data_IF_366830717314
#
_entry.id   IF_366830717314
#
_cell.length_a   1.000
_cell.length_b   1.000
_cell.length_c   1.000
_cell.angle_alpha   90.00
_cell.angle_beta   90.00
_cell.angle_gamma   90.00
#
_symmetry.space_group_name_H-M   'P 1'
#
loop_
_entity.id
_entity.type
_entity.pdbx_description
1 polymer ?
2 non-polymer ?
3 non-polymer ?
4 non-polymer ?
5 water ?
#
# COMPACT_ATOMS: atom_id res chain seq x y z
N UNK A 1 8.46 28.51 -12.32
CA UNK A 1 7.98 27.09 -12.31
C UNK A 1 9.12 26.08 -12.28
N UNK A 2 10.07 26.19 -13.22
CA UNK A 2 11.30 25.39 -13.16
C UNK A 2 12.03 25.57 -11.82
N UNK A 3 12.07 26.80 -11.32
CA UNK A 3 12.69 27.11 -10.04
C UNK A 3 11.94 26.42 -8.90
N UNK A 4 10.62 26.29 -9.04
CA UNK A 4 9.81 25.58 -8.05
C UNK A 4 10.16 24.07 -7.99
N UNK A 5 10.38 23.48 -9.15
CA UNK A 5 10.85 22.10 -9.22
C UNK A 5 12.23 21.97 -8.56
N UNK A 6 13.13 22.91 -8.88
CA UNK A 6 14.47 22.87 -8.30
C UNK A 6 14.42 22.85 -6.78
N UNK A 7 13.58 23.69 -6.20
CA UNK A 7 13.42 23.73 -4.75
C UNK A 7 13.00 22.38 -4.18
N UNK A 8 12.11 21.67 -4.87
CA UNK A 8 11.68 20.36 -4.37
C UNK A 8 12.80 19.32 -4.49
N UNK A 9 13.44 19.29 -5.66
CA UNK A 9 14.55 18.35 -5.88
C UNK A 9 15.66 18.51 -4.84
N UNK A 10 16.11 19.75 -4.62
CA UNK A 10 17.13 20.03 -3.60
C UNK A 10 16.71 19.56 -2.23
N UNK A 11 15.44 19.78 -1.91
CA UNK A 11 14.88 19.38 -0.61
C UNK A 11 14.94 17.85 -0.40
N UNK A 12 14.65 17.08 -1.45
CA UNK A 12 14.54 15.61 -1.32
C UNK A 12 15.89 14.89 -1.28
N UNK A 13 16.97 15.63 -1.54
CA UNK A 13 18.33 15.05 -1.57
C UNK A 13 18.90 14.56 -0.26
N UNK A 14 18.73 15.34 0.81
CA UNK A 14 19.41 15.02 2.06
C UNK A 14 19.07 13.65 2.63
N UNK A 15 17.82 13.21 2.45
CA UNK A 15 17.36 11.97 3.06
C UNK A 15 17.85 10.73 2.31
N UNK A 16 18.40 10.94 1.10
CA UNK A 16 18.71 9.80 0.25
C UNK A 16 19.64 8.82 0.97
N UNK A 17 19.38 7.51 0.79
CA UNK A 17 20.16 6.48 1.49
C UNK A 17 20.80 5.50 0.51
N UNK A 18 21.95 4.96 0.89
CA UNK A 18 22.60 3.93 0.07
C UNK A 18 21.94 2.58 0.31
N UNK A 19 21.80 1.76 -0.76
CA UNK A 19 21.25 0.42 -0.57
C UNK A 19 22.04 -0.42 0.42
N UNK A 20 21.35 -1.33 1.10
CA UNK A 20 21.99 -2.35 1.92
C UNK A 20 22.61 -3.41 0.99
N UNK A 21 23.94 -3.63 1.07
CA UNK A 21 24.55 -4.61 0.16
C UNK A 21 23.95 -6.03 0.24
N UNK A 22 23.36 -6.39 1.38
CA UNK A 22 22.65 -7.66 1.54
C UNK A 22 21.45 -7.75 0.60
N UNK A 23 20.87 -6.60 0.24
CA UNK A 23 19.62 -6.56 -0.51
C UNK A 23 19.73 -5.89 -1.87
N UNK A 24 20.84 -5.22 -2.12
CA UNK A 24 20.97 -4.46 -3.33
C UNK A 24 21.00 -5.35 -4.60
N UNK A 25 20.01 -5.18 -5.47
CA UNK A 25 19.99 -5.89 -6.76
C UNK A 25 19.59 -7.37 -6.70
N UNK A 26 19.27 -7.87 -5.50
CA UNK A 26 19.00 -9.31 -5.34
C UNK A 26 17.74 -9.77 -6.10
N UNK A 27 16.86 -8.83 -6.44
CA UNK A 27 15.64 -9.16 -7.19
C UNK A 27 15.63 -8.64 -8.62
N UNK A 28 16.80 -8.30 -9.16
CA UNK A 28 16.91 -7.77 -10.52
C UNK A 28 16.16 -8.68 -11.53
N UNK A 29 15.24 -8.08 -12.27
CA UNK A 29 14.47 -8.74 -13.34
C UNK A 29 13.62 -9.95 -12.90
N UNK A 30 13.29 -10.00 -11.61
CA UNK A 30 12.38 -11.00 -11.08
C UNK A 30 10.95 -10.47 -11.12
N UNK A 31 9.97 -11.37 -11.23
CA UNK A 31 8.58 -10.92 -11.21
C UNK A 31 8.29 -10.28 -9.84
N UNK A 32 7.48 -9.22 -9.85
CA UNK A 32 7.06 -8.55 -8.61
C UNK A 32 5.53 -8.59 -8.55
N UNK A 33 5.00 -9.17 -7.48
CA UNK A 33 3.57 -9.32 -7.27
C UNK A 33 3.22 -8.47 -6.04
N UNK A 34 2.23 -7.60 -6.21
CA UNK A 34 1.92 -6.59 -5.21
C UNK A 34 0.45 -6.77 -4.88
N UNK A 35 0.15 -7.08 -3.62
CA UNK A 35 -1.22 -7.48 -3.24
C UNK A 35 -1.81 -6.46 -2.25
N UNK A 36 -2.88 -5.81 -2.67
CA UNK A 36 -3.54 -4.74 -1.91
C UNK A 36 -4.63 -5.39 -1.07
N UNK A 37 -4.61 -5.14 0.23
CA UNK A 37 -5.68 -5.65 1.11
C UNK A 37 -6.60 -4.49 1.48
N UNK A 38 -7.80 -4.48 0.88
CA UNK A 38 -8.71 -3.38 1.09
C UNK A 38 -9.04 -3.22 2.59
N UNK A 39 -8.88 -1.99 3.10
CA UNK A 39 -9.33 -1.57 4.44
C UNK A 39 -8.75 -2.41 5.58
N UNK A 40 -7.58 -3.00 5.34
CA UNK A 40 -6.99 -3.95 6.31
C UNK A 40 -6.14 -3.25 7.38
N UNK A 41 -6.53 -3.46 8.63
CA UNK A 41 -5.76 -2.98 9.81
C UNK A 41 -5.12 -4.14 10.58
N UNK A 42 -3.87 -3.97 10.99
CA UNK A 42 -3.15 -5.06 11.65
C UNK A 42 -3.61 -5.36 13.08
N UNK A 43 -4.59 -4.63 13.62
CA UNK A 43 -5.21 -5.07 14.88
C UNK A 43 -5.86 -6.46 14.68
N UNK A 44 -6.17 -6.81 13.43
CA UNK A 44 -6.69 -8.14 13.12
C UNK A 44 -5.69 -9.27 13.35
N UNK A 45 -4.39 -8.95 13.25
CA UNK A 45 -3.37 -9.99 13.33
C UNK A 45 -3.35 -10.57 14.73
N UNK A 46 -3.50 -11.90 14.79
CA UNK A 46 -3.60 -12.71 16.02
C UNK A 46 -4.87 -12.48 16.83
N UNK A 47 -5.80 -11.71 16.29
CA UNK A 47 -7.08 -11.47 16.96
C UNK A 47 -8.02 -12.67 16.78
N UNK A 48 -8.64 -13.10 17.89
CA UNK A 48 -9.68 -14.12 17.84
C UNK A 48 -11.05 -13.51 18.13
N UNK A 49 -12.07 -14.05 17.49
CA UNK A 49 -13.47 -13.66 17.77
C UNK A 49 -14.26 -14.96 17.91
N UNK A 50 -14.94 -15.10 19.05
CA UNK A 50 -15.64 -16.34 19.42
C UNK A 50 -14.72 -17.55 19.32
N UNK A 51 -13.46 -17.34 19.73
CA UNK A 51 -12.46 -18.41 19.76
C UNK A 51 -11.83 -18.77 18.42
N UNK A 52 -12.21 -18.07 17.35
CA UNK A 52 -11.68 -18.35 16.01
C UNK A 52 -10.73 -17.24 15.59
N UNK A 53 -9.61 -17.61 14.98
CA UNK A 53 -8.68 -16.61 14.43
C UNK A 53 -9.34 -15.94 13.23
N UNK A 54 -9.37 -14.61 13.24
CA UNK A 54 -10.04 -13.92 12.13
C UNK A 54 -9.24 -14.11 10.85
N UNK A 55 -7.92 -14.01 10.96
CA UNK A 55 -7.04 -14.02 9.76
C UNK A 55 -5.90 -15.04 9.90
N UNK A 56 -6.23 -16.34 9.95
CA UNK A 56 -5.21 -17.36 10.26
C UNK A 56 -4.02 -17.40 9.29
N UNK A 57 -4.24 -17.17 8.00
CA UNK A 57 -3.14 -17.20 7.03
C UNK A 57 -2.19 -16.02 7.25
N UNK A 58 -2.73 -14.81 7.30
CA UNK A 58 -1.90 -13.64 7.61
C UNK A 58 -1.23 -13.71 8.98
N UNK A 59 -1.89 -14.38 9.94
CA UNK A 59 -1.25 -14.63 11.23
C UNK A 59 0.05 -15.43 11.05
N UNK A 60 -0.01 -16.48 10.23
CA UNK A 60 1.18 -17.27 9.93
C UNK A 60 2.24 -16.42 9.22
N UNK A 61 1.84 -15.65 8.20
CA UNK A 61 2.81 -14.78 7.51
C UNK A 61 3.48 -13.83 8.49
N UNK A 62 2.70 -13.29 9.44
CA UNK A 62 3.19 -12.29 10.41
C UNK A 62 4.14 -12.87 11.47
N UNK A 63 4.22 -14.20 11.53
CA UNK A 63 5.17 -14.87 12.46
C UNK A 63 6.62 -14.65 12.03
N UNK A 64 6.82 -14.35 10.75
CA UNK A 64 8.16 -14.25 10.18
C UNK A 64 8.75 -15.59 9.75
N UNK A 65 8.02 -16.68 9.98
CA UNK A 65 8.53 -18.03 9.72
C UNK A 65 8.04 -18.60 8.39
N UNK A 66 7.39 -17.75 7.58
CA UNK A 66 6.76 -18.22 6.34
C UNK A 66 7.29 -17.51 5.08
N UNK A 67 8.58 -17.19 5.11
CA UNK A 67 9.30 -16.57 3.95
C UNK A 67 9.04 -15.06 3.77
N UNK A 68 8.07 -14.51 4.50
CA UNK A 68 7.78 -13.07 4.43
C UNK A 68 8.40 -12.32 5.60
N UNK A 69 8.92 -11.12 5.33
CA UNK A 69 9.31 -10.19 6.37
C UNK A 69 8.11 -9.30 6.64
N UNK A 70 7.65 -9.32 7.89
CA UNK A 70 6.52 -8.53 8.36
C UNK A 70 6.96 -7.27 9.11
N UNK A 71 6.34 -6.15 8.75
CA UNK A 71 6.57 -4.86 9.42
C UNK A 71 5.35 -4.51 10.26
N UNK A 72 5.42 -4.75 11.59
CA UNK A 72 4.26 -4.45 12.47
C UNK A 72 4.01 -2.98 12.80
N UNK A 73 4.93 -2.10 12.42
CA UNK A 73 4.82 -0.66 12.66
C UNK A 73 4.77 0.10 11.33
N UNK A 74 3.89 -0.32 10.43
CA UNK A 74 3.85 0.20 9.06
C UNK A 74 2.49 0.87 8.84
N UNK A 75 2.51 2.12 8.38
CA UNK A 75 1.31 2.98 8.33
C UNK A 75 0.99 3.45 6.93
N UNK A 76 -0.28 3.36 6.56
CA UNK A 76 -0.80 4.12 5.44
C UNK A 76 -0.68 5.63 5.76
N UNK A 77 -0.69 6.45 4.71
CA UNK A 77 -0.56 7.91 4.82
C UNK A 77 -1.62 8.62 3.96
N UNK A 78 -2.82 8.01 3.89
CA UNK A 78 -3.84 8.42 2.93
C UNK A 78 -4.75 9.54 3.46
N UNK A 79 -5.57 10.08 2.54
CA UNK A 79 -6.60 11.03 2.88
C UNK A 79 -7.89 10.66 2.15
N UNK A 80 -8.52 11.66 1.51
CA UNK A 80 -9.87 11.46 0.96
C UNK A 80 -9.91 10.59 -0.29
N UNK A 81 -8.73 10.31 -0.87
CA UNK A 81 -8.70 9.45 -2.03
C UNK A 81 -8.72 7.95 -1.71
N UNK A 82 -8.64 7.61 -0.42
CA UNK A 82 -8.77 6.21 0.03
C UNK A 82 -7.84 5.27 -0.77
N UNK A 83 -8.37 4.23 -1.43
CA UNK A 83 -7.50 3.32 -2.17
C UNK A 83 -6.64 4.04 -3.21
N UNK A 84 -7.22 5.05 -3.85
CA UNK A 84 -6.49 5.82 -4.88
C UNK A 84 -5.30 6.57 -4.28
N UNK A 85 -5.42 7.03 -3.03
CA UNK A 85 -4.29 7.70 -2.37
C UNK A 85 -3.18 6.69 -2.11
N UNK A 86 -3.57 5.52 -1.60
CA UNK A 86 -2.61 4.46 -1.36
C UNK A 86 -1.88 4.09 -2.65
N UNK A 87 -2.63 3.94 -3.73
CA UNK A 87 -2.02 3.58 -5.01
C UNK A 87 -1.06 4.68 -5.47
N UNK A 88 -1.49 5.92 -5.30
CA UNK A 88 -0.70 7.09 -5.67
C UNK A 88 0.65 7.06 -4.95
N UNK A 89 0.60 6.87 -3.65
CA UNK A 89 1.82 6.90 -2.85
C UNK A 89 2.70 5.65 -3.13
N UNK A 90 2.09 4.48 -3.23
CA UNK A 90 2.83 3.23 -3.47
C UNK A 90 3.66 3.30 -4.76
N UNK A 91 3.12 3.93 -5.80
CA UNK A 91 3.80 3.95 -7.11
C UNK A 91 4.56 5.25 -7.41
N UNK A 92 4.58 6.18 -6.46
CA UNK A 92 5.26 7.46 -6.68
C UNK A 92 6.11 8.01 -5.53
N UNK A 93 5.91 7.49 -4.32
CA UNK A 93 6.58 8.07 -3.14
C UNK A 93 6.26 9.60 -3.02
N UNK A 94 5.00 9.94 -3.31
CA UNK A 94 4.45 11.27 -3.08
C UNK A 94 3.24 11.09 -2.21
N UNK A 95 2.82 12.18 -1.55
CA UNK A 95 1.55 12.16 -0.81
C UNK A 95 0.39 12.46 -1.75
N UNK A 96 -0.82 12.02 -1.38
CA UNK A 96 -2.02 12.54 -2.02
C UNK A 96 -2.25 14.00 -1.62
N UNK A 97 -3.43 14.52 -1.96
CA UNK A 97 -3.80 15.91 -1.61
C UNK A 97 -4.44 16.02 -0.21
N UNK A 98 -4.41 17.22 0.40
CA UNK A 98 -5.03 17.35 1.73
C UNK A 98 -6.55 17.28 1.72
N UNK A 99 -7.14 17.63 0.59
CA UNK A 99 -8.59 17.51 0.41
C UNK A 99 -8.77 16.92 -0.97
N UNK A 100 -9.70 15.98 -1.09
CA UNK A 100 -10.02 15.39 -2.38
C UNK A 100 -9.02 14.37 -2.85
N UNK A 101 -9.13 13.99 -4.12
CA UNK A 101 -8.41 12.85 -4.66
C UNK A 101 -7.42 13.23 -5.75
N UNK A 102 -6.14 13.00 -5.46
CA UNK A 102 -5.09 13.18 -6.47
C UNK A 102 -5.38 12.41 -7.77
N UNK A 103 -5.85 11.17 -7.68
CA UNK A 103 -6.26 10.44 -8.91
C UNK A 103 -7.30 11.25 -9.70
N UNK A 104 -8.36 11.70 -8.99
CA UNK A 104 -9.46 12.41 -9.68
C UNK A 104 -9.07 13.78 -10.25
N UNK A 105 -8.22 14.50 -9.52
CA UNK A 105 -7.93 15.90 -9.80
C UNK A 105 -6.62 16.12 -10.57
N UNK A 106 -5.66 15.19 -10.44
CA UNK A 106 -4.32 15.39 -11.00
C UNK A 106 -3.93 14.23 -11.94
N UNK A 107 -4.93 13.60 -12.54
CA UNK A 107 -4.71 12.42 -13.36
C UNK A 107 -4.01 12.69 -14.68
N UNK A 108 -3.97 13.94 -15.13
CA UNK A 108 -3.16 14.25 -16.31
C UNK A 108 -1.94 15.11 -16.03
N UNK A 109 -1.54 15.14 -14.76
CA UNK A 109 -0.19 15.56 -14.43
C UNK A 109 0.85 14.64 -15.07
N UNK A 110 2.09 15.15 -15.12
CA UNK A 110 3.23 14.39 -15.57
C UNK A 110 3.81 13.66 -14.35
N UNK A 111 4.12 12.37 -14.52
CA UNK A 111 4.71 11.57 -13.44
C UNK A 111 5.97 10.81 -13.88
N UNK A 112 6.75 10.40 -12.88
CA UNK A 112 7.92 9.54 -13.11
C UNK A 112 7.78 8.33 -12.19
N UNK A 113 6.76 7.51 -12.51
CA UNK A 113 6.27 6.47 -11.61
C UNK A 113 7.11 5.20 -11.58
N UNK A 114 6.96 4.45 -10.49
CA UNK A 114 7.60 3.15 -10.33
C UNK A 114 7.42 2.18 -11.50
N UNK A 115 6.18 1.91 -11.94
CA UNK A 115 6.06 0.98 -13.08
C UNK A 115 6.84 1.44 -14.34
N UNK A 116 6.80 2.73 -14.62
CA UNK A 116 7.51 3.28 -15.78
C UNK A 116 9.02 3.07 -15.62
N UNK A 117 9.54 3.31 -14.42
CA UNK A 117 10.97 3.13 -14.18
C UNK A 117 11.38 1.66 -14.39
N UNK A 118 10.63 0.74 -13.80
CA UNK A 118 10.89 -0.69 -13.99
C UNK A 118 10.84 -1.10 -15.46
N UNK A 119 9.83 -0.60 -16.19
CA UNK A 119 9.69 -0.89 -17.62
C UNK A 119 10.94 -0.41 -18.36
N UNK A 120 11.33 0.83 -18.09
CA UNK A 120 12.43 1.47 -18.82
C UNK A 120 13.79 0.90 -18.50
N UNK A 121 14.04 0.66 -17.22
CA UNK A 121 15.37 0.22 -16.79
C UNK A 121 15.61 -1.28 -17.00
N UNK A 122 14.55 -2.09 -16.87
CA UNK A 122 14.75 -3.54 -16.83
C UNK A 122 13.79 -4.37 -17.71
N UNK A 123 13.04 -3.70 -18.57
CA UNK A 123 12.17 -4.38 -19.52
C UNK A 123 10.90 -5.00 -18.92
N UNK A 124 10.51 -4.55 -17.73
CA UNK A 124 9.23 -4.99 -17.15
C UNK A 124 8.04 -4.59 -18.01
N UNK A 125 6.96 -5.35 -17.86
CA UNK A 125 5.64 -4.88 -18.22
C UNK A 125 4.84 -4.85 -16.93
N UNK A 126 4.09 -3.79 -16.74
CA UNK A 126 3.36 -3.58 -15.49
C UNK A 126 1.87 -3.70 -15.73
N UNK A 127 1.14 -4.26 -14.74
CA UNK A 127 -0.28 -4.40 -14.89
C UNK A 127 -0.99 -4.14 -13.57
N UNK A 128 -2.26 -3.74 -13.65
CA UNK A 128 -3.12 -3.72 -12.47
C UNK A 128 -4.30 -4.61 -12.77
N UNK A 129 -4.77 -5.33 -11.75
CA UNK A 129 -5.98 -6.13 -11.89
C UNK A 129 -6.95 -5.75 -10.78
N UNK A 130 -8.23 -5.60 -11.11
CA UNK A 130 -9.22 -5.14 -10.13
C UNK A 130 -10.63 -5.46 -10.62
N UNK A 131 -11.44 -6.02 -9.73
CA UNK A 131 -12.82 -6.41 -10.08
C UNK A 131 -13.86 -5.29 -10.04
N UNK A 132 -13.52 -4.12 -10.58
CA UNK A 132 -14.44 -2.98 -10.72
C UNK A 132 -14.06 -2.29 -12.03
N UNK A 133 -14.93 -1.42 -12.53
CA UNK A 133 -14.74 -0.83 -13.86
C UNK A 133 -13.68 0.29 -13.87
N UNK A 134 -13.03 0.46 -15.02
CA UNK A 134 -11.76 1.20 -15.09
C UNK A 134 -11.76 2.70 -14.81
N UNK A 135 -12.92 3.35 -14.94
CA UNK A 135 -12.96 4.81 -14.73
C UNK A 135 -13.31 5.20 -13.29
N UNK A 136 -13.57 4.22 -12.42
CA UNK A 136 -13.70 4.56 -11.02
C UNK A 136 -12.35 5.05 -10.48
N UNK A 137 -12.38 6.11 -9.67
CA UNK A 137 -11.19 6.86 -9.24
C UNK A 137 -10.32 7.29 -10.42
N UNK A 138 -10.91 7.42 -11.61
CA UNK A 138 -10.15 7.91 -12.76
C UNK A 138 -8.94 7.04 -13.11
N UNK A 139 -9.02 5.75 -12.76
CA UNK A 139 -7.84 4.88 -12.90
C UNK A 139 -7.35 4.78 -14.34
N UNK A 140 -8.30 4.69 -15.27
CA UNK A 140 -8.01 4.62 -16.70
C UNK A 140 -7.00 5.71 -17.12
N UNK A 141 -7.33 6.97 -16.85
CA UNK A 141 -6.47 8.10 -17.18
C UNK A 141 -5.17 8.12 -16.38
N UNK A 142 -5.25 7.90 -15.07
CA UNK A 142 -4.06 7.96 -14.22
C UNK A 142 -3.02 6.93 -14.60
N UNK A 143 -3.46 5.69 -14.82
CA UNK A 143 -2.55 4.60 -15.13
C UNK A 143 -1.77 4.86 -16.43
N UNK A 144 -2.40 5.50 -17.41
CA UNK A 144 -1.66 5.89 -18.63
C UNK A 144 -0.52 6.87 -18.32
N UNK A 145 -0.76 7.76 -17.36
CA UNK A 145 0.27 8.74 -16.95
C UNK A 145 1.36 8.11 -16.08
N UNK A 146 0.99 7.06 -15.36
CA UNK A 146 1.94 6.26 -14.57
C UNK A 146 2.74 5.28 -15.46
N UNK A 147 2.30 5.06 -16.69
CA UNK A 147 2.98 4.11 -17.57
C UNK A 147 2.67 2.63 -17.29
N UNK A 148 1.48 2.37 -16.76
CA UNK A 148 0.98 1.00 -16.57
C UNK A 148 0.55 0.46 -17.94
N UNK A 149 1.03 -0.73 -18.29
CA UNK A 149 0.84 -1.32 -19.63
C UNK A 149 -0.52 -1.96 -19.85
N UNK A 150 -1.07 -2.59 -18.81
CA UNK A 150 -2.34 -3.29 -18.94
C UNK A 150 -3.17 -3.16 -17.67
N UNK A 151 -4.48 -3.04 -17.86
CA UNK A 151 -5.41 -2.88 -16.73
C UNK A 151 -6.53 -3.90 -16.91
N UNK A 152 -6.46 -4.99 -16.14
CA UNK A 152 -7.48 -6.02 -16.17
C UNK A 152 -8.57 -5.57 -15.20
N UNK A 153 -9.51 -4.76 -15.70
CA UNK A 153 -10.65 -4.28 -14.89
C UNK A 153 -11.80 -5.31 -14.90
N UNK A 154 -13.00 -4.90 -14.45
CA UNK A 154 -14.12 -5.83 -14.28
C UNK A 154 -14.51 -6.53 -15.58
N UNK A 155 -14.18 -5.92 -16.72
CA UNK A 155 -14.51 -6.55 -18.03
C UNK A 155 -13.70 -7.82 -18.30
N UNK A 156 -12.73 -8.11 -17.44
CA UNK A 156 -11.93 -9.33 -17.53
C UNK A 156 -12.41 -10.47 -16.63
N UNK A 157 -13.49 -10.24 -15.90
CA UNK A 157 -14.02 -11.21 -14.96
C UNK A 157 -15.53 -11.40 -15.15
N UNK A 158 -16.06 -12.51 -14.69
CA UNK A 158 -17.51 -12.74 -14.77
C UNK A 158 -18.21 -12.01 -13.62
N UNK A 159 -18.92 -10.93 -13.96
CA UNK A 159 -19.54 -10.03 -13.00
C UNK A 159 -21.02 -10.35 -12.74
N UNK A 160 -21.40 -11.60 -12.96
CA UNK A 160 -22.77 -12.03 -12.67
C UNK A 160 -23.02 -11.99 -11.17
N UNK A 161 -24.30 -11.96 -10.80
CA UNK A 161 -24.72 -11.82 -9.39
C UNK A 161 -24.04 -12.75 -8.42
N UNK A 162 -23.85 -14.01 -8.83
CA UNK A 162 -23.28 -15.03 -7.97
C UNK A 162 -21.82 -14.74 -7.62
N UNK A 163 -21.16 -13.91 -8.43
CA UNK A 163 -19.73 -13.60 -8.28
C UNK A 163 -19.44 -12.22 -7.70
N UNK A 164 -20.48 -11.48 -7.37
CA UNK A 164 -20.32 -10.12 -6.87
C UNK A 164 -20.95 -9.88 -5.51
N UNK A 165 -20.37 -8.96 -4.75
CA UNK A 165 -20.99 -8.47 -3.52
C UNK A 165 -20.52 -7.03 -3.29
N UNK A 166 -21.38 -6.20 -2.72
CA UNK A 166 -21.03 -4.81 -2.43
C UNK A 166 -20.59 -4.06 -3.71
N UNK A 167 -19.31 -3.67 -3.80
CA UNK A 167 -18.84 -2.80 -4.91
C UNK A 167 -18.56 -3.54 -6.22
N UNK A 168 -18.35 -4.85 -6.14
CA UNK A 168 -18.03 -5.61 -7.35
C UNK A 168 -17.58 -7.03 -7.09
N UNK A 169 -16.61 -7.50 -7.87
CA UNK A 169 -16.22 -8.90 -7.84
C UNK A 169 -15.80 -9.39 -6.45
N UNK A 170 -16.26 -10.57 -6.08
CA UNK A 170 -15.82 -11.22 -4.82
C UNK A 170 -14.31 -11.54 -4.87
N UNK A 171 -13.60 -11.33 -3.76
CA UNK A 171 -12.14 -11.57 -3.75
C UNK A 171 -11.70 -13.01 -4.10
N UNK A 172 -12.47 -14.03 -3.73
CA UNK A 172 -12.00 -15.40 -3.98
C UNK A 172 -11.89 -15.67 -5.47
N UNK A 173 -12.96 -15.42 -6.22
CA UNK A 173 -12.92 -15.57 -7.67
C UNK A 173 -11.91 -14.61 -8.32
N UNK A 174 -11.84 -13.38 -7.81
CA UNK A 174 -10.87 -12.40 -8.28
C UNK A 174 -9.44 -12.97 -8.25
N UNK A 175 -9.03 -13.48 -7.08
CA UNK A 175 -7.67 -14.03 -6.91
C UNK A 175 -7.43 -15.26 -7.80
N UNK A 176 -8.42 -16.14 -7.87
CA UNK A 176 -8.28 -17.34 -8.70
C UNK A 176 -8.09 -16.97 -10.16
N UNK A 177 -8.95 -16.11 -10.68
CA UNK A 177 -8.91 -15.72 -12.08
C UNK A 177 -7.65 -14.93 -12.37
N UNK A 178 -7.25 -14.09 -11.42
CA UNK A 178 -6.05 -13.28 -11.55
C UNK A 178 -4.77 -14.12 -11.62
N UNK A 179 -4.66 -15.17 -10.79
CA UNK A 179 -3.51 -16.06 -10.84
C UNK A 179 -3.46 -16.75 -12.20
N UNK A 180 -4.63 -17.16 -12.71
CA UNK A 180 -4.70 -17.70 -14.09
C UNK A 180 -4.18 -16.71 -15.16
N UNK A 181 -4.53 -15.43 -15.03
CA UNK A 181 -4.03 -14.43 -15.97
C UNK A 181 -2.52 -14.23 -15.85
N UNK A 182 -2.03 -14.18 -14.61
CA UNK A 182 -0.59 -14.03 -14.36
C UNK A 182 0.26 -15.18 -14.94
N UNK A 183 -0.26 -16.40 -14.86
CA UNK A 183 0.42 -17.57 -15.43
C UNK A 183 0.67 -17.44 -16.94
N UNK A 184 -0.11 -16.60 -17.61
CA UNK A 184 -0.02 -16.46 -19.08
C UNK A 184 0.88 -15.30 -19.51
N UNK A 185 1.48 -14.58 -18.54
CA UNK A 185 2.24 -13.36 -18.85
C UNK A 185 3.73 -13.62 -19.01
N UNK A 186 4.38 -12.81 -19.86
CA UNK A 186 5.83 -12.88 -20.03
C UNK A 186 6.54 -12.25 -18.83
N UNK A 187 7.61 -12.90 -18.37
CA UNK A 187 8.52 -12.36 -17.36
C UNK A 187 9.52 -11.40 -18.02
N UNK A 188 9.95 -10.34 -17.29
CA UNK A 188 9.55 -9.91 -15.94
C UNK A 188 8.29 -9.05 -15.96
N UNK A 189 7.42 -9.26 -14.98
CA UNK A 189 6.24 -8.41 -14.87
C UNK A 189 6.13 -7.85 -13.47
N UNK A 190 5.40 -6.73 -13.36
CA UNK A 190 5.11 -6.05 -12.09
C UNK A 190 3.60 -5.99 -12.01
N UNK A 191 3.00 -6.85 -11.18
CA UNK A 191 1.55 -7.05 -11.19
C UNK A 191 0.93 -6.63 -9.87
N UNK A 192 -0.06 -5.72 -9.93
CA UNK A 192 -0.72 -5.19 -8.73
C UNK A 192 -2.17 -5.66 -8.68
N UNK A 193 -2.50 -6.44 -7.65
CA UNK A 193 -3.87 -6.94 -7.50
C UNK A 193 -4.56 -6.13 -6.40
N UNK A 194 -5.65 -5.47 -6.78
CA UNK A 194 -6.39 -4.59 -5.88
C UNK A 194 -7.68 -5.30 -5.49
N UNK A 195 -7.83 -5.59 -4.20
CA UNK A 195 -8.99 -6.36 -3.74
C UNK A 195 -10.17 -5.43 -3.48
N UNK A 196 -11.31 -5.99 -3.01
CA UNK A 196 -12.55 -5.23 -3.01
C UNK A 196 -13.57 -5.62 -1.92
N UNK A 197 -13.60 -6.89 -1.55
CA UNK A 197 -14.69 -7.39 -0.67
C UNK A 197 -14.63 -6.86 0.75
N UNK A 198 -13.43 -6.62 1.27
CA UNK A 198 -13.29 -6.06 2.61
C UNK A 198 -13.44 -4.51 2.58
N UNK A 199 -14.64 -4.04 2.21
CA UNK A 199 -14.91 -2.61 1.99
C UNK A 199 -16.21 -2.24 2.68
N UNK A 200 -16.23 -1.06 3.30
CA UNK A 200 -17.45 -0.55 3.93
C UNK A 200 -18.65 -0.76 3.00
N UNK A 201 -19.81 -1.19 3.53
CA UNK A 201 -20.21 -1.44 4.92
C UNK A 201 -19.83 -2.83 5.48
N UNK A 202 -18.98 -3.56 4.76
CA UNK A 202 -18.47 -4.89 5.17
C UNK A 202 -19.59 -5.92 5.22
N UNK A 203 -20.16 -6.13 4.06
CA UNK A 203 -21.27 -7.06 3.89
C UNK A 203 -20.79 -8.30 3.12
N UNK A 204 -21.24 -9.47 3.57
CA UNK A 204 -20.86 -10.72 2.96
C UNK A 204 -22.07 -11.63 3.09
N UNK A 205 -22.41 -12.34 2.03
CA UNK A 205 -23.51 -13.30 2.09
C UNK A 205 -23.17 -14.39 3.10
N UNK A 206 -24.17 -14.79 3.88
CA UNK A 206 -24.01 -15.87 4.86
C UNK A 206 -23.39 -17.15 4.27
N UNK A 207 -23.76 -17.49 3.03
CA UNK A 207 -23.24 -18.69 2.38
C UNK A 207 -21.72 -18.62 2.21
N UNK A 208 -21.20 -17.41 2.12
CA UNK A 208 -19.75 -17.18 1.88
C UNK A 208 -18.94 -17.01 3.14
N UNK A 209 -19.61 -16.67 4.25
CA UNK A 209 -18.94 -16.47 5.53
C UNK A 209 -18.51 -17.79 6.17
N UNK A 210 -17.33 -17.78 6.80
CA UNK A 210 -16.82 -18.98 7.51
C UNK A 210 -16.53 -18.66 8.98
N UNK A 211 -16.90 -17.46 9.42
CA UNK A 211 -16.75 -17.04 10.81
C UNK A 211 -18.00 -16.23 11.20
N UNK A 212 -18.46 -16.38 12.44
CA UNK A 212 -19.54 -15.55 12.92
C UNK A 212 -19.07 -14.12 13.21
N UNK A 213 -19.97 -13.16 13.02
CA UNK A 213 -19.71 -11.78 13.38
C UNK A 213 -19.35 -11.65 14.86
N UNK A 214 -18.59 -10.62 15.21
CA UNK A 214 -18.51 -10.21 16.60
C UNK A 214 -19.91 -9.68 17.06
N UNK A 215 -20.04 -9.42 18.36
CA UNK A 215 -21.31 -9.06 18.96
C UNK A 215 -21.29 -7.67 19.65
N UNK A 216 -20.59 -6.71 19.03
CA UNK A 216 -20.50 -5.37 19.62
C UNK A 216 -21.79 -4.57 19.47
N UNK A 217 -22.60 -4.94 18.47
CA UNK A 217 -23.83 -4.22 18.13
C UNK A 217 -23.65 -3.21 17.01
N UNK A 218 -22.40 -2.87 16.73
CA UNK A 218 -22.06 -1.96 15.63
C UNK A 218 -21.93 -2.79 14.35
N UNK A 219 -22.84 -2.55 13.40
CA UNK A 219 -22.95 -3.35 12.20
C UNK A 219 -21.66 -3.32 11.36
N UNK A 220 -20.95 -2.20 11.45
CA UNK A 220 -19.70 -2.02 10.68
C UNK A 220 -18.59 -2.88 11.26
N UNK A 221 -18.35 -2.76 12.57
CA UNK A 221 -17.34 -3.59 13.24
C UNK A 221 -17.68 -5.08 13.14
N UNK A 222 -18.94 -5.42 13.41
CA UNK A 222 -19.33 -6.82 13.41
C UNK A 222 -19.20 -7.48 12.03
N UNK A 223 -19.55 -6.74 10.97
CA UNK A 223 -19.44 -7.23 9.59
C UNK A 223 -17.99 -7.35 9.14
N UNK A 224 -17.16 -6.41 9.59
CA UNK A 224 -15.71 -6.39 9.26
C UNK A 224 -15.02 -7.72 9.61
N UNK A 225 -15.40 -8.32 10.73
CA UNK A 225 -14.85 -9.64 11.08
C UNK A 225 -15.00 -10.65 9.96
N UNK A 226 -16.18 -10.68 9.33
CA UNK A 226 -16.48 -11.66 8.31
C UNK A 226 -15.76 -11.38 7.02
N UNK A 227 -15.77 -10.11 6.58
CA UNK A 227 -15.09 -9.77 5.30
C UNK A 227 -13.55 -9.87 5.40
N UNK A 228 -13.02 -9.62 6.59
CA UNK A 228 -11.58 -9.80 6.84
C UNK A 228 -11.16 -11.27 6.75
N UNK A 229 -11.95 -12.15 7.35
CA UNK A 229 -11.72 -13.60 7.26
C UNK A 229 -11.80 -14.06 5.81
N UNK A 230 -12.80 -13.55 5.09
CA UNK A 230 -13.00 -13.92 3.70
C UNK A 230 -11.76 -13.55 2.88
N UNK A 231 -11.27 -12.32 3.11
CA UNK A 231 -10.06 -11.83 2.42
C UNK A 231 -8.85 -12.70 2.78
N UNK A 232 -8.71 -13.03 4.07
CA UNK A 232 -7.60 -13.90 4.48
C UNK A 232 -7.63 -15.26 3.75
N UNK A 233 -8.83 -15.84 3.60
CA UNK A 233 -9.00 -17.12 2.91
C UNK A 233 -8.72 -17.02 1.41
N UNK A 234 -9.15 -15.90 0.84
CA UNK A 234 -8.94 -15.59 -0.58
C UNK A 234 -7.43 -15.54 -0.85
N UNK A 235 -6.71 -14.86 0.04
CA UNK A 235 -5.27 -14.67 -0.10
C UNK A 235 -4.54 -16.01 0.08
N UNK A 236 -4.94 -16.80 1.06
CA UNK A 236 -4.32 -18.11 1.27
C UNK A 236 -4.37 -18.97 0.01
N UNK A 237 -5.56 -19.04 -0.61
CA UNK A 237 -5.73 -19.84 -1.82
C UNK A 237 -4.93 -19.25 -2.97
N UNK A 238 -4.83 -17.91 -3.03
CA UNK A 238 -4.03 -17.25 -4.06
C UNK A 238 -2.57 -17.69 -3.97
N UNK A 239 -2.00 -17.66 -2.76
CA UNK A 239 -0.61 -18.10 -2.54
C UNK A 239 -0.41 -19.57 -2.96
N UNK A 240 -1.38 -20.43 -2.63
CA UNK A 240 -1.39 -21.82 -3.08
C UNK A 240 -1.34 -21.92 -4.60
N UNK A 241 -2.18 -21.14 -5.26
CA UNK A 241 -2.26 -21.16 -6.72
C UNK A 241 -0.93 -20.74 -7.31
N UNK A 242 -0.30 -19.71 -6.74
CA UNK A 242 1.03 -19.27 -7.19
C UNK A 242 2.04 -20.41 -7.14
N UNK A 243 2.08 -21.12 -6.00
CA UNK A 243 2.96 -22.31 -5.86
C UNK A 243 2.67 -23.35 -6.94
N UNK A 244 1.40 -23.64 -7.20
CA UNK A 244 1.02 -24.60 -8.24
C UNK A 244 1.43 -24.17 -9.65
N UNK A 245 1.53 -22.86 -9.86
CA UNK A 245 1.84 -22.30 -11.18
C UNK A 245 3.32 -21.95 -11.35
N UNK A 246 4.12 -22.22 -10.32
CA UNK A 246 5.55 -21.90 -10.36
C UNK A 246 5.85 -20.41 -10.32
N UNK A 247 4.96 -19.64 -9.70
CA UNK A 247 5.07 -18.18 -9.61
C UNK A 247 5.36 -17.69 -8.19
N UNK A 248 5.68 -18.61 -7.28
CA UNK A 248 5.90 -18.24 -5.89
C UNK A 248 7.38 -18.09 -5.54
N UNK A 249 8.17 -19.15 -5.72
CA UNK A 249 9.54 -19.17 -5.24
C UNK A 249 10.41 -18.02 -5.72
N UNK A 250 10.30 -17.69 -7.01
CA UNK A 250 11.23 -16.71 -7.58
C UNK A 250 10.61 -15.32 -7.83
N UNK A 251 9.50 -15.03 -7.14
CA UNK A 251 8.86 -13.71 -7.21
C UNK A 251 9.13 -12.90 -5.95
N UNK A 252 9.28 -11.59 -6.11
CA UNK A 252 9.10 -10.68 -4.97
C UNK A 252 7.60 -10.60 -4.76
N UNK A 253 7.13 -10.84 -3.54
CA UNK A 253 5.70 -10.69 -3.28
C UNK A 253 5.53 -9.74 -2.10
N UNK A 254 4.79 -8.64 -2.31
CA UNK A 254 4.48 -7.73 -1.22
C UNK A 254 3.00 -7.61 -1.01
N UNK A 255 2.62 -7.42 0.24
CA UNK A 255 1.23 -7.43 0.65
C UNK A 255 1.10 -6.22 1.60
N UNK A 256 0.00 -5.47 1.49
CA UNK A 256 -0.15 -4.24 2.30
C UNK A 256 -1.62 -3.89 2.47
N UNK A 257 -2.01 -3.42 3.67
CA UNK A 257 -3.35 -2.81 3.84
C UNK A 257 -3.35 -1.42 3.21
N UNK A 258 -4.40 -1.05 2.47
CA UNK A 258 -4.39 0.30 1.86
C UNK A 258 -4.58 1.48 2.82
N UNK A 259 -5.52 1.37 3.77
CA UNK A 259 -5.79 2.40 4.78
C UNK A 259 -6.72 1.76 5.82
N UNK A 260 -7.00 2.51 6.89
CA UNK A 260 -7.90 2.00 7.96
C UNK A 260 -9.30 1.72 7.41
N UNK A 261 -9.96 0.69 7.97
CA UNK A 261 -11.33 0.35 7.58
C UNK A 261 -12.35 0.82 8.60
N UNK A 262 -11.93 0.90 9.85
CA UNK A 262 -12.82 1.29 10.95
C UNK A 262 -12.50 2.71 11.46
N UNK A 263 -13.40 3.66 11.22
CA UNK A 263 -13.15 5.06 11.65
C UNK A 263 -13.42 5.25 13.15
N UNK A 264 -13.16 6.48 13.63
CA UNK A 264 -13.42 6.83 15.04
C UNK A 264 -14.92 6.89 15.36
N UNK A 265 -15.77 6.90 14.34
CA UNK A 265 -17.21 6.78 14.55
C UNK A 265 -17.56 5.52 15.36
N UNK A 266 -16.66 4.53 15.31
CA UNK A 266 -16.94 3.18 15.82
C UNK A 266 -16.17 2.92 17.12
N UNK A 267 -15.80 4.00 17.81
CA UNK A 267 -14.98 3.91 19.05
C UNK A 267 -15.68 3.13 20.15
N UNK A 268 -17.00 3.25 20.27
CA UNK A 268 -17.70 2.49 21.32
C UNK A 268 -17.49 0.99 21.12
N UNK A 269 -17.73 0.54 19.89
CA UNK A 269 -17.65 -0.89 19.55
C UNK A 269 -16.21 -1.40 19.54
N UNK A 270 -15.28 -0.56 19.07
CA UNK A 270 -13.87 -0.93 19.04
C UNK A 270 -13.29 -1.10 20.45
N UNK A 271 -13.74 -0.28 21.39
CA UNK A 271 -13.39 -0.50 22.81
C UNK A 271 -13.88 -1.88 23.32
N UNK A 272 -15.09 -2.26 22.94
CA UNK A 272 -15.61 -3.60 23.28
C UNK A 272 -14.74 -4.68 22.65
N UNK A 273 -14.46 -4.52 21.35
CA UNK A 273 -13.74 -5.54 20.58
C UNK A 273 -12.30 -5.73 21.07
N UNK A 274 -11.61 -4.62 21.31
CA UNK A 274 -10.18 -4.62 21.61
C UNK A 274 -9.89 -4.56 23.10
N UNK A 275 -10.94 -4.35 23.90
CA UNK A 275 -10.78 -4.22 25.36
C UNK A 275 -9.89 -3.10 25.86
N UNK A 276 -10.08 -1.90 25.32
CA UNK A 276 -9.27 -0.74 25.66
C UNK A 276 -9.99 0.47 25.08
N UNK A 277 -10.00 1.59 25.81
CA UNK A 277 -10.67 2.82 25.33
C UNK A 277 -9.90 3.38 24.14
N UNK A 278 -10.62 3.73 23.07
CA UNK A 278 -9.98 4.28 21.86
C UNK A 278 -9.79 5.79 22.05
N UNK A 279 -8.68 6.14 22.69
CA UNK A 279 -8.24 7.52 22.76
C UNK A 279 -7.69 7.95 21.39
N UNK A 280 -7.51 9.27 21.18
CA UNK A 280 -6.83 9.73 19.94
C UNK A 280 -5.49 9.02 19.70
N UNK A 281 -4.68 8.86 20.75
CA UNK A 281 -3.39 8.14 20.65
C UNK A 281 -3.58 6.70 20.21
N UNK A 282 -4.52 6.00 20.82
CA UNK A 282 -4.81 4.61 20.47
C UNK A 282 -5.29 4.55 19.03
N UNK A 283 -6.19 5.48 18.63
CA UNK A 283 -6.64 5.47 17.21
C UNK A 283 -5.47 5.58 16.24
N UNK A 284 -4.55 6.50 16.56
CA UNK A 284 -3.34 6.58 15.75
C UNK A 284 -2.61 5.22 15.67
N UNK A 285 -2.43 4.54 16.79
CA UNK A 285 -1.79 3.22 16.75
C UNK A 285 -2.53 2.25 15.83
N UNK A 286 -3.87 2.38 15.77
CA UNK A 286 -4.71 1.49 15.00
C UNK A 286 -4.65 1.81 13.49
N UNK A 287 -3.91 2.87 13.14
CA UNK A 287 -3.67 3.16 11.70
C UNK A 287 -2.55 2.32 11.09
N UNK A 288 -1.99 1.41 11.88
CA UNK A 288 -1.14 0.36 11.35
C UNK A 288 -1.92 -0.50 10.39
N UNK A 289 -1.44 -0.56 9.14
CA UNK A 289 -2.12 -1.26 8.06
C UNK A 289 -1.23 -2.36 7.43
N UNK A 290 0.03 -2.45 7.85
CA UNK A 290 0.87 -3.63 7.56
C UNK A 290 1.63 -3.64 6.24
N UNK A 291 2.82 -4.24 6.26
CA UNK A 291 3.58 -4.53 5.04
C UNK A 291 4.22 -5.89 5.24
N UNK A 292 4.07 -6.77 4.24
CA UNK A 292 4.71 -8.10 4.25
C UNK A 292 5.46 -8.22 2.93
N UNK A 293 6.73 -8.66 2.97
CA UNK A 293 7.45 -8.81 1.71
C UNK A 293 8.32 -10.06 1.69
N UNK A 294 8.14 -10.86 0.64
CA UNK A 294 8.96 -12.04 0.41
C UNK A 294 9.94 -11.72 -0.71
N UNK A 295 11.22 -11.99 -0.47
CA UNK A 295 12.28 -11.70 -1.45
C UNK A 295 13.01 -13.04 -1.69
N UNK A 296 13.07 -13.49 -2.96
CA UNK A 296 13.80 -14.74 -3.27
C UNK A 296 15.23 -14.75 -2.70
N UNK A 297 15.61 -15.86 -2.08
CA UNK A 297 16.95 -16.02 -1.52
C UNK A 297 17.14 -15.41 -0.15
N UNK A 298 16.09 -14.76 0.38
CA UNK A 298 16.12 -14.17 1.72
C UNK A 298 15.08 -14.88 2.58
N UNK A 299 15.43 -15.11 3.84
CA UNK A 299 14.46 -15.68 4.77
C UNK A 299 13.51 -14.56 5.24
N UNK A 300 12.35 -14.97 5.76
CA UNK A 300 11.43 -14.03 6.36
C UNK A 300 11.86 -13.61 7.75
N UNK A 301 10.97 -12.92 8.44
CA UNK A 301 11.29 -12.40 9.76
C UNK A 301 10.35 -11.28 10.14
N UNK A 302 10.70 -10.59 11.21
CA UNK A 302 9.92 -9.47 11.70
C UNK A 302 10.86 -8.28 11.79
N UNK A 303 10.49 -7.18 11.14
CA UNK A 303 11.29 -5.96 11.13
C UNK A 303 10.48 -4.84 11.76
N UNK A 304 10.92 -4.36 12.93
CA UNK A 304 10.15 -3.39 13.71
C UNK A 304 10.28 -1.92 13.31
N UNK A 305 10.95 -1.65 12.19
CA UNK A 305 11.16 -0.28 11.70
C UNK A 305 9.82 0.45 11.52
N UNK A 306 9.68 1.64 12.10
CA UNK A 306 8.51 2.50 11.83
C UNK A 306 8.61 3.04 10.41
N UNK A 307 7.54 2.88 9.63
CA UNK A 307 7.64 3.20 8.21
C UNK A 307 6.28 3.51 7.64
N UNK A 308 6.26 4.08 6.44
CA UNK A 308 5.00 4.40 5.74
C UNK A 308 5.04 3.93 4.31
N UNK A 309 3.88 4.03 3.65
CA UNK A 309 3.78 3.68 2.24
C UNK A 309 4.71 4.47 1.30
N UNK A 310 5.14 5.66 1.71
CA UNK A 310 6.11 6.42 0.87
C UNK A 310 7.43 5.67 0.72
N UNK A 311 7.73 4.77 1.66
CA UNK A 311 9.01 4.03 1.65
C UNK A 311 9.04 2.84 0.71
N UNK A 312 7.88 2.44 0.17
CA UNK A 312 7.84 1.23 -0.66
C UNK A 312 8.58 1.39 -2.01
N UNK A 313 8.31 2.48 -2.73
CA UNK A 313 8.98 2.69 -4.03
C UNK A 313 10.53 2.60 -3.98
N UNK A 314 11.19 3.37 -3.08
CA UNK A 314 12.67 3.25 -3.06
C UNK A 314 13.14 1.86 -2.63
N UNK A 315 12.36 1.18 -1.80
CA UNK A 315 12.67 -0.19 -1.42
C UNK A 315 12.69 -1.13 -2.63
N UNK A 316 11.64 -1.08 -3.44
CA UNK A 316 11.53 -1.95 -4.59
C UNK A 316 12.63 -1.64 -5.61
N UNK A 317 12.89 -0.35 -5.83
CA UNK A 317 13.92 0.06 -6.79
C UNK A 317 15.29 -0.45 -6.37
N UNK A 318 15.61 -0.33 -5.09
CA UNK A 318 16.89 -0.85 -4.61
C UNK A 318 16.98 -2.39 -4.70
N UNK A 319 15.88 -3.09 -4.42
CA UNK A 319 15.85 -4.55 -4.59
C UNK A 319 16.15 -4.95 -6.03
N UNK A 320 15.64 -4.15 -6.99
CA UNK A 320 15.90 -4.39 -8.41
C UNK A 320 17.32 -4.05 -8.83
N UNK A 321 18.02 -3.28 -7.99
CA UNK A 321 19.39 -2.83 -8.30
C UNK A 321 19.44 -1.54 -9.10
N UNK A 322 18.39 -0.73 -9.00
CA UNK A 322 18.28 0.50 -9.78
C UNK A 322 18.74 1.70 -8.92
N UNK A 323 19.64 2.51 -9.47
CA UNK A 323 20.13 3.75 -8.81
C UNK A 323 18.99 4.77 -8.73
N UNK A 324 18.71 5.29 -7.53
CA UNK A 324 17.56 6.20 -7.33
C UNK A 324 17.94 7.68 -7.08
N UNK A 325 19.23 8.03 -7.23
CA UNK A 325 19.71 9.38 -6.95
C UNK A 325 18.92 10.49 -7.65
N UNK A 326 18.41 10.22 -8.86
CA UNK A 326 17.71 11.22 -9.64
C UNK A 326 16.18 11.17 -9.54
N UNK A 327 15.63 10.32 -8.67
CA UNK A 327 14.17 10.29 -8.55
C UNK A 327 13.71 11.12 -7.37
N UNK A 328 12.67 11.93 -7.62
CA UNK A 328 12.11 12.81 -6.62
C UNK A 328 11.17 11.96 -5.81
N UNK A 329 11.59 11.60 -4.60
CA UNK A 329 10.85 10.71 -3.73
C UNK A 329 10.93 11.21 -2.30
N UNK A 330 9.86 11.01 -1.53
CA UNK A 330 9.86 11.42 -0.11
C UNK A 330 10.22 10.29 0.84
N UNK A 331 10.01 9.05 0.40
CA UNK A 331 10.34 7.88 1.21
C UNK A 331 11.81 7.47 1.11
N UNK A 332 12.21 6.54 1.96
CA UNK A 332 13.56 5.96 1.87
C UNK A 332 13.47 4.44 2.01
N UNK A 333 14.45 3.74 1.43
CA UNK A 333 14.55 2.27 1.41
C UNK A 333 14.43 1.64 2.81
N UNK A 334 13.43 0.78 2.98
CA UNK A 334 13.14 0.12 4.27
C UNK A 334 14.31 -0.71 4.81
N UNK A 335 15.15 -1.21 3.90
CA UNK A 335 16.24 -2.12 4.31
C UNK A 335 17.57 -1.42 4.45
N UNK A 336 17.60 -0.14 4.10
CA UNK A 336 18.81 0.65 4.22
C UNK A 336 19.06 1.05 5.68
N UNK A 337 20.33 1.03 6.09
CA UNK A 337 20.68 1.39 7.47
C UNK A 337 20.20 2.81 7.81
N UNK A 338 20.26 3.72 6.83
CA UNK A 338 19.82 5.10 7.05
C UNK A 338 18.34 5.38 6.86
N UNK A 339 17.51 4.35 6.76
CA UNK A 339 16.06 4.54 6.58
C UNK A 339 15.56 5.59 7.57
N UNK A 340 14.81 6.57 7.05
CA UNK A 340 14.30 7.67 7.83
C UNK A 340 13.05 7.23 8.59
N UNK A 341 13.20 7.10 9.91
CA UNK A 341 12.15 6.56 10.75
C UNK A 341 11.17 7.63 11.28
N UNK A 342 10.62 8.41 10.36
CA UNK A 342 9.65 9.44 10.68
C UNK A 342 8.54 9.22 9.66
N UNK A 343 7.30 9.20 10.13
CA UNK A 343 6.17 8.86 9.25
C UNK A 343 5.13 9.98 9.31
N UNK A 344 5.15 10.90 8.33
CA UNK A 344 4.11 11.93 8.20
C UNK A 344 2.75 11.33 7.90
N UNK A 345 1.71 11.88 8.56
CA UNK A 345 0.34 11.60 8.17
C UNK A 345 -0.25 12.81 7.45
N UNK A 346 -1.27 12.59 6.63
CA UNK A 346 -1.78 13.66 5.75
C UNK A 346 -2.33 14.85 6.53
N UNK A 347 -2.84 14.61 7.73
CA UNK A 347 -3.42 15.67 8.55
C UNK A 347 -2.36 16.46 9.36
N UNK A 348 -1.08 16.11 9.17
CA UNK A 348 0.03 16.77 9.87
C UNK A 348 0.46 16.12 11.19
N UNK A 349 -0.33 15.16 11.66
CA UNK A 349 0.11 14.25 12.71
C UNK A 349 1.32 13.46 12.20
N UNK A 350 2.08 12.85 13.10
CA UNK A 350 3.16 11.95 12.67
C UNK A 350 3.57 10.97 13.75
N UNK A 351 4.36 9.97 13.37
CA UNK A 351 4.86 9.01 14.33
C UNK A 351 6.34 8.72 14.09
N UNK A 352 7.05 8.47 15.18
CA UNK A 352 8.47 8.06 15.11
C UNK A 352 8.60 6.81 15.97
N UNK A 353 9.81 6.26 16.09
CA UNK A 353 10.00 5.06 16.91
C UNK A 353 9.51 5.30 18.35
N UNK A 354 9.81 6.47 18.89
CA UNK A 354 9.65 6.70 20.33
C UNK A 354 8.35 7.38 20.72
N UNK A 355 7.82 8.21 19.84
CA UNK A 355 6.63 8.98 20.18
C UNK A 355 5.74 9.22 18.97
N UNK A 356 4.53 9.69 19.25
CA UNK A 356 3.58 10.12 18.21
C UNK A 356 3.12 11.54 18.50
N UNK A 357 2.72 12.24 17.44
CA UNK A 357 2.23 13.62 17.53
C UNK A 357 0.82 13.66 16.98
N UNK A 358 -0.15 13.80 17.88
CA UNK A 358 -1.56 13.66 17.50
C UNK A 358 -2.36 14.85 17.99
N UNK A 359 -2.97 15.57 17.04
CA UNK A 359 -3.75 16.79 17.31
C UNK A 359 -3.05 17.77 18.29
N UNK A 360 -1.78 18.03 18.02
CA UNK A 360 -1.01 19.00 18.78
C UNK A 360 -0.39 18.50 20.07
N UNK A 361 -0.60 17.23 20.39
CA UNK A 361 -0.03 16.65 21.62
C UNK A 361 0.94 15.51 21.34
N UNK A 362 1.92 15.34 22.23
CA UNK A 362 2.97 14.34 22.06
C UNK A 362 2.73 13.20 23.05
N UNK A 363 2.70 11.97 22.55
CA UNK A 363 2.55 10.78 23.40
C UNK A 363 3.69 9.80 23.19
N UNK A 364 4.16 9.20 24.29
CA UNK A 364 5.13 8.12 24.21
C UNK A 364 4.48 6.85 23.64
N UNK A 365 5.16 6.20 22.69
CA UNK A 365 4.62 4.98 22.06
C UNK A 365 4.51 3.80 23.03
N UNK A 366 5.33 3.84 24.08
CA UNK A 366 5.41 2.80 25.09
C UNK A 366 4.07 2.55 25.81
N UNK A 367 3.36 3.62 26.14
CA UNK A 367 2.16 3.55 26.98
C UNK A 367 1.06 4.51 26.55
N UNK A 368 1.32 5.25 25.47
CA UNK A 368 0.47 6.34 25.02
C UNK A 368 0.19 7.39 26.12
N UNK A 369 1.13 7.53 27.05
CA UNK A 369 1.05 8.60 28.03
C UNK A 369 1.56 9.90 27.42
N UNK A 370 0.92 11.02 27.78
CA UNK A 370 1.35 12.36 27.37
C UNK A 370 2.81 12.63 27.75
N UNK A 371 3.57 13.15 26.79
CA UNK A 371 4.94 13.62 27.03
C UNK A 371 4.89 15.14 27.31
N UNK A 372 5.41 15.53 28.46
CA UNK A 372 5.35 16.90 28.97
C UNK A 372 6.53 17.80 28.54
N UNK A 373 7.72 17.23 28.45
CA UNK A 373 8.89 17.95 27.93
C UNK A 373 9.33 17.43 26.56
N UNK A 374 9.35 18.34 25.58
CA UNK A 374 9.63 18.03 24.17
C UNK A 374 10.87 17.17 23.95
N UNK A 375 10.72 16.05 23.23
CA UNK A 375 11.88 15.29 22.77
C UNK A 375 12.88 16.17 22.02
N UNK A 376 14.17 15.84 22.15
CA UNK A 376 15.26 16.62 21.55
C UNK A 376 15.07 16.85 20.04
N UNK A 377 14.56 15.83 19.36
CA UNK A 377 14.40 15.84 17.89
C UNK A 377 13.03 16.32 17.41
N UNK A 378 12.15 16.69 18.34
CA UNK A 378 10.77 17.05 18.00
C UNK A 378 10.64 18.16 16.96
N UNK A 379 11.28 19.29 17.22
CA UNK A 379 11.14 20.43 16.32
C UNK A 379 11.67 20.10 14.91
N UNK A 380 12.76 19.33 14.86
CA UNK A 380 13.34 18.88 13.59
C UNK A 380 12.34 18.00 12.83
N UNK A 381 11.77 17.03 13.54
CA UNK A 381 10.81 16.09 12.95
C UNK A 381 9.51 16.77 12.52
N UNK A 382 8.96 17.63 13.37
CA UNK A 382 7.74 18.36 13.05
C UNK A 382 7.95 19.24 11.81
N UNK A 383 9.12 19.89 11.71
CA UNK A 383 9.42 20.70 10.53
C UNK A 383 9.51 19.79 9.29
N UNK A 384 10.15 18.64 9.42
CA UNK A 384 10.24 17.70 8.28
C UNK A 384 8.84 17.30 7.80
N UNK A 385 7.97 16.94 8.74
CA UNK A 385 6.61 16.53 8.40
C UNK A 385 5.86 17.62 7.63
N UNK A 386 5.85 18.85 8.17
CA UNK A 386 5.15 19.96 7.54
C UNK A 386 5.69 20.25 6.16
N UNK A 387 7.01 20.28 6.05
CA UNK A 387 7.66 20.59 4.77
C UNK A 387 7.48 19.50 3.73
N UNK A 388 7.51 18.23 4.18
CA UNK A 388 7.25 17.09 3.28
C UNK A 388 5.88 17.24 2.63
N UNK A 389 4.85 17.53 3.45
CA UNK A 389 3.50 17.68 2.93
C UNK A 389 3.39 18.87 1.97
N UNK A 390 4.01 20.00 2.32
CA UNK A 390 3.98 21.19 1.48
C UNK A 390 4.70 20.97 0.15
N UNK A 391 5.90 20.37 0.24
CA UNK A 391 6.72 20.09 -0.94
C UNK A 391 6.06 19.11 -1.90
N UNK A 392 5.49 18.04 -1.35
CA UNK A 392 4.74 17.08 -2.17
C UNK A 392 3.56 17.79 -2.85
N UNK A 393 2.77 18.51 -2.04
CA UNK A 393 1.64 19.28 -2.59
C UNK A 393 2.08 20.24 -3.70
N UNK A 394 3.27 20.84 -3.55
CA UNK A 394 3.78 21.73 -4.61
C UNK A 394 4.02 21.01 -5.94
N UNK A 395 4.50 19.76 -5.88
CA UNK A 395 4.68 18.95 -7.10
C UNK A 395 3.35 18.75 -7.78
N UNK A 396 2.33 18.35 -7.01
CA UNK A 396 1.01 18.08 -7.60
C UNK A 396 0.32 19.33 -8.12
N UNK A 397 0.29 20.37 -7.29
CA UNK A 397 -0.43 21.60 -7.63
C UNK A 397 0.26 22.37 -8.77
N UNK A 398 1.59 22.30 -8.81
CA UNK A 398 2.37 22.95 -9.86
C UNK A 398 2.66 22.10 -11.09
N UNK A 399 2.25 20.82 -11.03
CA UNK A 399 2.55 19.81 -12.05
C UNK A 399 4.04 19.90 -12.43
N UNK A 400 4.88 19.81 -11.40
CA UNK A 400 6.29 20.19 -11.53
C UNK A 400 7.17 19.23 -12.32
N UNK A 401 6.73 17.98 -12.52
CA UNK A 401 7.54 17.06 -13.34
C UNK A 401 7.58 17.49 -14.81
N UNK A 402 6.66 18.36 -15.22
CA UNK A 402 6.73 18.96 -16.56
C UNK A 402 8.10 19.59 -16.85
N UNK A 403 8.77 20.03 -15.79
CA UNK A 403 10.00 20.84 -15.93
C UNK A 403 11.26 20.03 -15.65
N UNK A 404 11.09 18.75 -15.32
CA UNK A 404 12.21 17.92 -14.92
C UNK A 404 12.76 17.13 -16.10
N UNK A 405 13.91 17.56 -16.57
CA UNK A 405 14.64 16.80 -17.57
C UNK A 405 15.54 15.79 -16.84
N UNK A 406 14.95 14.64 -16.53
CA UNK A 406 15.59 13.63 -15.69
C UNK A 406 16.40 12.69 -16.57
N UNK A 407 17.73 12.63 -16.36
CA UNK A 407 18.54 11.74 -17.19
C UNK A 407 18.22 10.24 -17.01
N UNK A 408 17.60 9.88 -15.89
CA UNK A 408 17.21 8.50 -15.61
C UNK A 408 15.73 8.21 -15.84
N UNK A 409 15.05 9.09 -16.57
CA UNK A 409 13.64 8.87 -16.88
C UNK A 409 13.24 9.38 -18.26
N UNK A 410 12.65 8.49 -19.07
CA UNK A 410 12.13 8.86 -20.39
C UNK A 410 10.67 9.27 -20.24
N UNK A 411 10.39 10.54 -20.54
CA UNK A 411 9.03 11.10 -20.42
C UNK A 411 7.96 10.18 -21.01
N UNK A 412 6.91 9.88 -20.23
CA UNK A 412 5.83 9.01 -20.67
C UNK A 412 4.91 9.75 -21.63
N UNK A 413 4.58 9.10 -22.76
CA UNK A 413 3.56 9.60 -23.66
C UNK A 413 2.29 8.82 -23.31
N UNK A 414 1.34 9.47 -22.60
CA UNK A 414 0.19 8.70 -22.10
C UNK A 414 -0.67 8.14 -23.23
N UNK A 415 -0.63 8.78 -24.40
CA UNK A 415 -1.44 8.32 -25.53
C UNK A 415 -0.97 6.98 -26.09
N UNK A 416 0.22 6.52 -25.69
CA UNK A 416 0.71 5.20 -26.10
C UNK A 416 0.18 4.04 -25.24
N UNK A 417 -0.68 4.36 -24.28
CA UNK A 417 -1.22 3.34 -23.39
C UNK A 417 -2.71 3.25 -23.60
N UNK A 418 -3.20 2.02 -23.74
CA UNK A 418 -4.64 1.79 -23.91
C UNK A 418 -5.02 0.46 -23.29
N UNK A 419 -6.19 0.45 -22.66
CA UNK A 419 -6.63 -0.74 -21.96
C UNK A 419 -7.89 -1.22 -22.63
N UNK A 420 -7.75 -2.33 -23.35
CA UNK A 420 -8.85 -2.86 -24.14
C UNK A 420 -9.85 -3.52 -23.23
N UNK A 421 -11.12 -3.47 -23.63
CA UNK A 421 -12.19 -4.20 -22.97
C UNK A 421 -11.89 -5.71 -22.96
N UNK A 422 -12.03 -6.31 -21.79
CA UNK A 422 -11.75 -7.74 -21.62
C UNK A 422 -12.79 -8.66 -22.25
N UNK A 423 -12.53 -9.97 -22.21
CA UNK A 423 -13.38 -10.98 -22.86
C UNK A 423 -14.70 -11.27 -22.14
N UNK A 424 -14.87 -10.76 -20.93
CA UNK A 424 -16.06 -11.08 -20.11
C UNK A 424 -17.06 -9.93 -20.00
X LIG B 1 -18.25 6.51 6.96
X LIG B 1 -17.17 7.14 6.79
X LIG B 1 -19.12 7.07 7.69
X LIG B 1 -18.48 5.17 6.31
X LIG C 1 -9.56 1.30 0.25
X LIG D 1 -13.42 0.72 -6.02
X LIG D 1 -12.54 0.82 -5.01
X LIG D 1 -12.91 1.36 -3.83
X LIG D 1 -13.05 0.19 -7.19
X LIG D 1 -11.27 0.41 -5.20
X LIG D 1 -11.98 1.49 -2.70
X LIG D 1 -11.84 2.80 -1.78
X LIG D 1 -11.10 3.84 -2.57
X LIG D 1 -13.23 3.25 -1.41
X LIG D 1 -11.07 2.24 -0.59
#
# INVERSE_FOLDING_TARGET
SEDDLTKVLNYTKQRQTEPNPEYYGVAKKKNIIKIHLESFQTFLINKKVNGKEVTPFLNKLSSGKEQFTYFPNFFHQTGQGKASDSEFTMDNSLYGLPQGSAFSLKGDNTYQSLPAILDQKQGYKSDVMHGDYKTFWNRDQVYKHFGIDKFYDATYYDMSDKNVVNLGLKDKIFFKDSANYQAKMKSPFYSHLITLTNHYPFTLDEKDATIEKSNTGDATVDGYIQTARYLDEALEEYINDLKKKGLYDNSVIMIYGDHYGISENHNNAMEKLLGEKITPAKFTDLNRTGFWIKIPGKSGGINNEYAGQVDVMPTILHLAGIDTKNYLMFGTDLFSKGHNQVVPFRNGDFITKDYKYVNGKIYSNKNNELITTQPADFEKNKKQVEKDLEMSDNVLNGDLFRFYKNPDFKKVNPSKYKYETGPK
ACT C O OXT CH3
MN MN
GP9 C2 C3 C4 O2 O3 O4 P1 O8 O9 O10
#
